data_IF_887156245562
#
_entry.id   IF_887156245562
#
_cell.length_a   1.000
_cell.length_b   1.000
_cell.length_c   1.000
_cell.angle_alpha   90.00
_cell.angle_beta   90.00
_cell.angle_gamma   90.00
#
_symmetry.space_group_name_H-M   'P 1'
#
loop_
_entity.id
_entity.type
_entity.pdbx_description
1 polymer ?
#
# COMPACT_ATOMS: atom_id res chain seq x y z
N UNK A 1 10.10 4.80 14.82
CA UNK A 1 10.61 6.05 14.03
C UNK A 1 12.18 6.54 14.02
N UNK A 2 12.58 6.11 14.74
CA UNK A 2 14.02 6.58 15.31
C UNK A 2 14.94 5.87 14.89
N UNK A 3 14.71 4.53 15.45
CA UNK A 3 15.34 2.97 14.69
C UNK A 3 16.02 3.20 13.13
N UNK A 4 15.11 3.55 12.56
CA UNK A 4 14.94 3.75 10.83
C UNK A 4 16.27 4.57 10.37
N UNK A 5 16.41 5.67 11.67
CA UNK A 5 17.49 6.48 11.22
C UNK A 5 19.13 5.99 10.79
N UNK A 6 19.82 6.07 9.64
CA UNK A 6 20.79 5.34 9.30
C UNK A 6 20.65 3.74 8.95
N UNK A 7 19.84 3.14 9.23
CA UNK A 7 19.97 1.73 9.63
C UNK A 7 19.00 0.91 8.30
N UNK A 8 20.30 0.81 7.15
CA UNK A 8 19.75 0.04 5.82
C UNK A 8 19.19 -1.60 6.11
N UNK A 9 18.83 -1.71 7.13
CA UNK A 9 17.74 -3.17 7.71
C UNK A 9 16.23 -3.26 6.91
N UNK A 10 16.20 -1.89 7.56
CA UNK A 10 14.80 -1.52 7.09
C UNK A 10 14.53 -0.59 5.97
N UNK A 11 15.06 -0.81 5.10
CA UNK A 11 14.60 -0.36 3.90
C UNK A 11 15.09 -1.43 2.92
N UNK A 12 13.36 -0.83 1.77
CA UNK A 12 13.53 -2.05 1.11
C UNK A 12 14.58 -1.91 -0.29
N UNK A 13 15.05 -3.34 0.00
CA UNK A 13 16.08 -3.87 -1.54
C UNK A 13 17.39 -3.05 -1.40
N UNK A 14 17.68 -2.10 -0.29
CA UNK A 14 18.93 -1.29 -0.71
C UNK A 14 18.62 0.39 -1.01
N UNK A 15 16.97 0.63 -1.29
CA UNK A 15 16.42 1.99 -1.35
C UNK A 15 16.57 2.71 -0.35
N UNK A 16 15.91 4.19 -0.19
CA UNK A 16 15.57 4.60 0.62
C UNK A 16 13.89 4.39 1.12
N UNK A 17 13.58 3.10 1.13
CA UNK A 17 12.01 3.26 0.88
C UNK A 17 11.69 2.04 2.16
N UNK A 18 10.80 2.18 2.92
CA UNK A 18 10.43 1.80 4.21
C UNK A 18 8.82 1.53 4.30
N UNK A 19 8.70 0.36 4.14
CA UNK A 19 7.06 -0.51 4.54
C UNK A 19 6.94 -0.15 5.48
N UNK A 20 5.81 0.66 6.26
CA UNK A 20 5.30 0.81 7.09
C UNK A 20 3.85 -0.29 7.58
N UNK A 21 3.87 -0.97 8.51
CA UNK A 21 2.77 -1.57 9.14
C UNK A 21 2.45 -1.05 10.49
N UNK A 22 1.44 -1.09 10.39
CA UNK A 22 0.65 -0.54 12.01
C UNK A 22 -0.07 -1.42 12.88
N UNK A 23 -0.98 -1.23 13.82
CA UNK A 23 -2.18 -1.82 14.07
C UNK A 23 -2.95 -1.78 13.42
N UNK A 24 -4.45 -2.66 13.59
CA UNK A 24 -5.54 -2.46 12.95
C UNK A 24 -6.17 -1.09 13.39
N UNK A 25 -6.14 -0.86 14.85
CA UNK A 25 -6.76 0.18 15.51
C UNK A 25 -6.43 1.17 15.63
N UNK A 26 -4.87 1.49 14.86
CA UNK A 26 -3.85 2.57 14.92
C UNK A 26 -4.41 3.79 14.50
N UNK A 27 -4.79 5.28 15.09
CA UNK A 27 -5.15 6.08 15.04
C UNK A 27 -4.75 6.84 13.62
N UNK A 28 -6.02 7.77 13.28
CA UNK A 28 -5.54 8.33 11.93
C UNK A 28 -4.23 9.59 12.09
N UNK A 29 -4.01 10.35 13.15
CA UNK A 29 -3.33 11.15 13.77
C UNK A 29 -1.85 10.31 13.54
N UNK A 30 -2.02 9.17 13.74
CA UNK A 30 -0.80 8.19 14.52
C UNK A 30 0.05 8.12 13.48
N UNK A 31 -0.74 7.62 12.33
CA UNK A 31 -0.17 6.72 11.24
C UNK A 31 0.61 8.30 10.12
N UNK A 32 -0.36 9.64 9.82
CA UNK A 32 -0.10 10.69 9.21
C UNK A 32 1.51 10.96 10.30
N UNK A 33 1.03 10.92 11.36
CA UNK A 33 2.36 11.87 12.23
C UNK A 33 3.64 10.58 11.83
N UNK A 34 3.92 9.61 11.74
CA UNK A 34 4.55 8.54 11.29
C UNK A 34 5.51 9.12 10.16
N UNK A 35 4.18 8.86 9.00
CA UNK A 35 4.36 9.09 7.76
C UNK A 35 5.20 10.56 7.16
N UNK A 36 4.68 11.27 8.29
CA UNK A 36 6.03 12.60 8.09
C UNK A 36 7.01 12.50 8.53
N UNK A 37 7.05 12.06 9.89
CA UNK A 37 8.88 11.65 10.55
C UNK A 37 9.38 10.98 9.61
N UNK A 38 8.84 9.97 8.71
CA UNK A 38 9.93 8.98 7.92
C UNK A 38 9.86 10.00 6.79
N UNK A 39 9.37 10.50 6.15
CA UNK A 39 9.77 11.58 5.45
C UNK A 39 10.54 12.81 5.78
N UNK A 40 10.49 13.44 6.97
CA UNK A 40 11.63 14.39 7.41
C UNK A 40 12.84 13.93 7.57
N UNK A 41 12.92 12.87 7.74
CA UNK A 41 14.16 11.51 7.68
C UNK A 41 14.99 11.89 6.28
N UNK A 42 14.39 12.05 5.03
CA UNK A 42 14.38 11.80 3.72
C UNK A 42 14.12 10.44 2.75
N UNK A 43 13.65 9.93 3.77
CA UNK A 43 12.74 8.27 3.17
C UNK A 43 11.53 8.28 3.00
N UNK A 44 11.54 7.68 2.04
CA UNK A 44 10.03 7.25 1.53
C UNK A 44 9.17 6.22 2.16
N UNK A 45 8.26 6.52 2.71
CA UNK A 45 6.91 5.84 3.23
C UNK A 45 6.21 5.11 1.96
N UNK A 46 6.02 3.52 2.67
CA UNK A 46 4.89 3.08 1.69
C UNK A 46 4.06 2.04 3.30
N UNK A 47 2.81 2.49 3.09
CA UNK A 47 1.76 2.09 4.12
C UNK A 47 1.36 1.02 3.75
N UNK A 48 1.91 0.10 4.60
CA UNK A 48 1.32 -1.50 3.78
C UNK A 48 -0.19 -1.83 3.93
N UNK A 49 -0.86 -2.37 3.58
CA UNK A 49 -2.49 -3.28 3.40
C UNK A 49 -3.42 -2.29 3.79
N UNK A 50 -3.40 -0.65 3.04
CA UNK A 50 -4.22 -0.04 3.60
C UNK A 50 -5.45 0.29 3.68
N UNK A 51 -6.10 -0.96 3.28
CA UNK A 51 -7.34 -1.19 3.66
C UNK A 51 -7.52 -2.34 4.81
N UNK A 52 -6.69 -2.25 5.75
CA UNK A 52 -6.83 -3.09 7.11
C UNK A 52 -6.94 -2.03 7.58
N UNK A 53 -7.01 -0.47 7.48
CA UNK A 53 -7.13 0.19 8.86
C UNK A 53 -8.26 0.76 8.62
N UNK A 54 -8.79 1.05 9.68
CA UNK A 54 -10.63 1.33 10.02
C UNK A 54 -10.81 2.85 9.78
N UNK A 55 -9.19 3.53 10.24
CA UNK A 55 -9.52 4.90 10.20
C UNK A 55 -9.08 5.49 8.82
N UNK A 56 -8.80 4.61 7.91
CA UNK A 56 -8.76 5.11 6.50
C UNK A 56 -9.70 4.92 5.42
N UNK A 57 -10.33 4.15 6.03
CA UNK A 57 -12.13 3.62 5.03
C UNK A 57 -13.15 4.70 5.72
N UNK A 58 -13.09 4.80 6.96
CA UNK A 58 -14.52 5.80 7.56
C UNK A 58 -13.92 7.68 7.65
N UNK A 59 -12.39 7.85 7.00
CA UNK A 59 -12.70 9.09 6.27
C UNK A 59 -12.21 9.41 5.44
N UNK A 60 -13.12 10.34 4.43
CA UNK A 60 -13.30 10.81 2.98
C UNK A 60 -12.01 10.94 2.75
N UNK A 61 -10.88 11.73 2.57
CA UNK A 61 -10.02 11.60 1.37
C UNK A 61 -8.68 11.68 2.18
N UNK A 62 -8.71 10.38 3.56
CA UNK A 62 -7.48 10.30 4.27
C UNK A 62 -6.11 9.57 3.53
N UNK A 63 -6.96 8.77 2.73
CA UNK A 63 -5.56 8.15 2.08
C UNK A 63 -4.79 9.33 0.87
N UNK A 64 -5.81 10.23 0.36
CA UNK A 64 -5.65 11.01 -0.58
C UNK A 64 -4.60 11.99 0.27
N UNK A 65 -4.63 12.06 1.17
CA UNK A 65 -3.81 13.27 2.34
C UNK A 65 -2.94 12.44 2.67
N UNK A 66 -2.62 11.54 2.72
CA UNK A 66 -1.53 10.34 2.97
C UNK A 66 -0.59 10.64 1.79
N UNK A 67 -1.01 10.52 0.52
CA UNK A 67 -0.50 10.68 -0.76
C UNK A 67 0.30 12.33 -0.74
N UNK A 68 -0.44 13.09 -0.57
CA UNK A 68 -0.11 14.18 -0.48
C UNK A 68 1.22 14.51 0.18
N UNK A 69 0.74 13.76 1.66
CA UNK A 69 2.36 14.09 2.39
C UNK A 69 3.49 13.43 1.89
N UNK A 70 3.45 12.55 0.29
CA UNK A 70 4.66 11.50 0.04
C UNK A 70 4.44 9.84 0.55
N UNK A 71 3.38 9.84 1.51
CA UNK A 71 3.34 7.58 1.36
C UNK A 71 3.07 7.36 0.03
N UNK A 72 3.64 6.66 -0.60
CA UNK A 72 3.12 5.35 -1.20
C UNK A 72 1.56 4.33 -0.21
N UNK A 73 0.83 4.00 -1.18
CA UNK A 73 -0.39 3.43 -0.89
C UNK A 73 0.04 2.16 -1.25
N UNK A 74 -0.04 0.76 -0.37
CA UNK A 74 -0.23 -0.19 -0.64
C UNK A 74 -1.12 -1.31 -0.50
N UNK A 75 -1.89 -1.85 -1.36
CA UNK A 75 -2.91 -2.65 -0.65
C UNK A 75 -2.99 -4.12 -0.89
N UNK A 76 -3.72 -5.21 -0.24
CA UNK A 76 -3.56 -6.85 -0.80
C UNK A 76 -4.31 -7.17 -1.53
N UNK A 77 -3.57 -7.81 -2.57
CA UNK A 77 -4.34 -8.28 -3.75
C UNK A 77 -5.70 -9.54 -3.17
N UNK A 78 -5.66 -10.02 -2.43
CA UNK A 78 -6.88 -10.90 -1.59
C UNK A 78 -7.54 -9.96 -1.09
N UNK A 79 -7.68 -8.76 -1.04
CA UNK A 79 -8.84 -7.28 -0.78
C UNK A 79 -9.36 -7.31 -1.95
N UNK A 80 -8.97 -7.07 -3.06
CA UNK A 80 -9.39 -7.10 -4.27
C UNK A 80 -10.13 -8.07 -4.65
N UNK A 81 -9.36 -8.70 -4.58
CA UNK A 81 -10.60 -10.07 -5.05
C UNK A 81 -12.08 -10.53 -3.94
N UNK A 82 -12.01 -9.86 -3.10
CA UNK A 82 -13.40 -10.27 -2.23
C UNK A 82 -12.67 -11.28 -1.18
N UNK A 83 -11.62 -11.81 -0.76
CA UNK A 83 -11.30 -12.73 0.81
C UNK A 83 -11.27 -11.87 1.56
N UNK A 84 -11.33 -10.78 1.79
CA UNK A 84 -11.40 -10.36 2.98
C UNK A 84 -12.60 -9.41 2.97
N UNK A 85 -13.39 -9.66 2.27
CA UNK A 85 -15.19 -9.27 2.72
C UNK A 85 -15.25 -8.04 1.83
N UNK A 86 -16.73 -7.88 1.68
CA UNK A 86 -17.29 -6.70 0.86
C UNK A 86 -16.70 -5.12 0.93
N UNK A 87 -16.54 -4.70 1.92
CA UNK A 87 -16.40 -3.79 2.61
C UNK A 87 -14.58 -3.55 2.10
N UNK A 88 -13.87 -4.08 2.15
CA UNK A 88 -12.54 -4.10 1.78
C UNK A 88 -12.76 -3.76 0.43
N UNK A 89 -12.89 -5.04 -0.53
CA UNK A 89 -13.79 -4.64 -1.72
C UNK A 89 -13.95 -3.34 -2.31
N UNK A 90 -14.75 -2.81 -1.57
CA UNK A 90 -15.57 -1.95 -2.23
C UNK A 90 -14.53 -0.49 -2.02
N UNK A 91 -13.89 -0.41 -0.83
CA UNK A 91 -12.38 0.62 -0.78
C UNK A 91 -11.90 0.21 -1.21
N UNK A 92 -11.00 -1.14 -1.55
CA UNK A 92 -10.04 -0.88 -2.80
C UNK A 92 -10.65 -0.48 -4.29
N UNK A 93 -11.84 -1.13 -4.36
CA UNK A 93 -12.49 -0.61 -5.79
C UNK A 93 -12.17 0.86 -6.29
N UNK A 94 -12.81 1.43 -4.89
CA UNK A 94 -13.12 3.08 -5.11
C UNK A 94 -11.95 3.30 -4.75
N UNK A 95 -10.98 3.23 -4.29
CA UNK A 95 -9.36 3.46 -3.89
C UNK A 95 -8.72 3.59 -5.85
N UNK A 96 -8.66 2.24 -6.53
CA UNK A 96 -8.11 2.26 -8.08
C UNK A 96 -8.78 3.00 -8.76
N UNK A 97 -10.44 3.64 -8.78
CA UNK A 97 -10.64 4.58 -9.32
C UNK A 97 -10.76 5.44 -9.17
N UNK A 98 -9.69 6.27 -8.55
CA UNK A 98 -9.35 7.75 -7.56
C UNK A 98 -7.90 7.34 -8.17
N UNK A 99 -7.34 6.66 -8.73
CA UNK A 99 -5.85 6.58 -8.76
C UNK A 99 -5.04 6.85 -7.20
N UNK A 100 -5.76 5.93 -6.21
CA UNK A 100 -5.07 6.53 -4.51
C UNK A 100 -4.29 5.29 -4.38
N UNK A 101 -3.76 4.43 -5.57
CA UNK A 101 -2.94 3.03 -4.75
C UNK A 101 -1.74 2.83 -5.86
N UNK A 102 -0.83 2.90 -5.36
CA UNK A 102 0.51 3.22 -6.19
C UNK A 102 0.83 1.76 -6.31
N UNK A 103 0.90 0.55 -5.52
CA UNK A 103 1.11 -0.37 -5.39
C UNK A 103 0.42 -1.61 -5.01
N UNK A 104 0.61 -2.86 -5.54
CA UNK A 104 -0.05 -4.17 -4.62
C UNK A 104 0.49 -4.99 -4.39
N UNK A 105 0.57 -6.16 -3.46
CA UNK A 105 1.35 -7.26 -3.09
C UNK A 105 0.17 -8.60 -2.37
N UNK A 106 0.90 -9.96 -2.93
CA UNK A 106 -0.10 -10.73 -2.33
C UNK A 106 -0.08 -11.21 -0.59
N UNK A 107 1.20 -10.05 -0.32
CA UNK A 107 1.32 -10.42 1.32
C UNK A 107 1.16 -12.16 1.80
N UNK A 108 1.70 -12.77 1.17
CA UNK A 108 1.72 -14.21 1.43
C UNK A 108 3.05 -14.80 1.91
N UNK A 109 2.64 -15.53 3.13
CA UNK A 109 2.70 -15.94 4.53
C UNK A 109 2.88 -17.75 4.20
N UNK A 110 2.26 -18.42 3.23
CA UNK A 110 2.27 -19.69 3.18
C UNK A 110 1.77 -19.91 2.14
N UNK A 111 1.54 -21.14 1.50
CA UNK A 111 1.54 -22.18 0.30
C UNK A 111 -0.12 -22.51 0.40
N UNK A 112 -0.85 -22.45 1.41
CA UNK A 112 -2.47 -23.18 1.70
C UNK A 112 -3.50 -21.82 1.94
N UNK A 113 -3.09 -20.90 2.73
CA UNK A 113 -4.24 -19.76 3.04
C UNK A 113 -3.60 -18.70 2.97
N UNK A 114 -2.50 -18.17 3.37
CA UNK A 114 -2.15 -16.31 2.49
C UNK A 114 -1.14 -17.09 1.40
N UNK A 115 -1.80 -17.48 -0.23
CA UNK A 115 -1.08 -17.35 -0.94
C UNK A 115 -0.68 -16.32 -1.94
N UNK A 116 0.17 -16.45 -2.84
CA UNK A 116 0.16 -15.57 -4.00
C UNK A 116 -0.57 -15.99 -5.21
N UNK A 117 -1.46 -14.33 -5.36
CA UNK A 117 -2.69 -14.36 -5.85
C UNK A 117 -2.52 -12.96 -7.01
N UNK A 118 -1.23 -12.42 -6.97
CA UNK A 118 -1.21 -11.61 -8.32
C UNK A 118 -1.98 -11.51 -9.38
N UNK A 119 -1.72 -12.61 -9.67
CA UNK A 119 -2.24 -12.70 -11.30
C UNK A 119 -3.57 -12.72 -10.96
N UNK A 120 -4.97 -13.05 -10.49
CA UNK A 120 -6.17 -12.79 -10.46
C UNK A 120 -6.02 -12.11 -10.15
N UNK A 121 -5.60 -11.02 -9.37
CA UNK A 121 -6.01 -9.81 -9.12
C UNK A 121 -4.94 -8.85 -10.12
N UNK A 122 -4.16 -8.89 -10.92
CA UNK A 122 -3.36 -8.43 -12.08
C UNK A 122 -5.05 -8.59 -13.23
N UNK A 123 -5.56 -9.50 -13.54
CA UNK A 123 -6.42 -9.89 -14.66
C UNK A 123 -7.69 -9.77 -14.08
N UNK A 124 -8.17 -9.50 -13.06
CA UNK A 124 -9.12 -8.38 -12.70
C UNK A 124 -8.98 -6.55 -12.85
N UNK A 125 -7.87 -6.20 -12.23
CA UNK A 125 -7.19 -4.75 -12.57
C UNK A 125 -7.45 -4.58 -14.37
N UNK A 126 -6.84 -5.37 -15.00
CA UNK A 126 -6.84 -5.32 -16.52
C UNK A 126 -8.44 -5.64 -17.51
N UNK A 127 -9.11 -6.06 -16.82
CA UNK A 127 -10.51 -6.30 -17.23
C UNK A 127 -11.55 -4.79 -16.69
N UNK A 128 -10.79 -4.48 -15.83
CA UNK A 128 -11.43 -3.20 -15.10
C UNK A 128 -11.18 -1.87 -15.58
N UNK A 129 -9.83 -1.94 -15.76
CA UNK A 129 -9.60 -0.50 -15.28
C UNK A 129 -8.33 -0.37 -16.56
N UNK A 130 -7.91 -1.71 -17.54
CA UNK A 130 -7.16 -1.65 -18.93
C UNK A 130 -5.76 -1.90 -18.14
N UNK A 131 -4.86 -2.44 -19.06
CA UNK A 131 -3.36 -3.01 -19.03
C UNK A 131 -2.16 -2.13 -18.03
N UNK A 132 -2.86 -0.61 -18.87
CA UNK A 132 -1.75 0.27 -18.13
C UNK A 132 -1.77 0.37 -17.16
N UNK A 133 -3.38 0.09 -16.06
CA UNK A 133 -3.57 0.67 -14.92
C UNK A 133 -2.65 -0.68 -14.00
N UNK A 134 -2.51 -2.06 -14.67
CA UNK A 134 -1.42 -3.25 -14.56
C UNK A 134 -0.20 -2.57 -14.37
N UNK A 135 0.46 -2.57 -15.37
CA UNK A 135 1.74 -2.28 -15.36
C UNK A 135 2.00 -1.02 -14.52
N UNK A 136 1.14 0.15 -14.37
CA UNK A 136 1.16 0.76 -13.53
C UNK A 136 2.15 0.84 -11.77
N UNK A 137 1.01 -0.08 -11.40
CA UNK A 137 0.94 -0.82 -9.78
C UNK A 137 1.98 -2.44 -9.93
N UNK A 138 1.63 -2.92 -10.41
CA UNK A 138 2.98 -4.23 -10.26
C UNK A 138 4.32 -3.92 -11.04
N UNK A 139 4.40 -2.88 -12.25
CA UNK A 139 5.54 -2.98 -12.64
C UNK A 139 6.65 -1.57 -12.37
N UNK A 140 5.55 -0.22 -13.05
CA UNK A 140 6.18 1.31 -13.13
C UNK A 140 6.61 1.67 -11.71
N UNK A 141 5.66 1.70 -10.58
CA UNK A 141 5.95 2.09 -9.19
C UNK A 141 6.79 1.36 -8.26
N UNK A 142 6.98 -0.17 -8.26
CA UNK A 142 7.82 -0.74 -8.03
C UNK A 142 8.98 -0.90 -8.15
N UNK A 143 8.91 -0.85 -9.58
CA UNK A 143 10.65 -0.15 -10.30
C UNK A 143 11.21 0.62 -9.39
N UNK A 144 9.88 1.63 -9.41
CA UNK A 144 10.46 3.34 -8.98
C UNK A 144 10.85 3.79 -7.55
N UNK A 145 10.37 2.57 -7.28
CA UNK A 145 10.54 2.84 -5.29
C UNK A 145 11.92 1.39 -4.87
N UNK A 146 12.62 0.79 -5.92
CA UNK A 146 13.42 -0.09 -5.30
C UNK A 146 14.32 0.62 -6.05
N UNK A 147 14.64 1.46 -7.33
CA UNK A 147 15.73 2.22 -8.18
C UNK A 147 16.48 3.44 -7.08
N UNK A 148 15.48 3.95 -6.57
CA UNK A 148 15.72 5.29 -5.36
C UNK A 148 15.95 5.03 -4.13
#
# INVERSE_FOLDING_TARGET
VERLRGNPKYYMAGSRTVLMEFAYEASYAWIMQTVSEVRQMGLQPVVAHAERYECLYKGRDRVAELKTQGAYIQINCESILGKCGRKAKHFCMKLLKEDQIDLMASDAHDTEYRIVNIREAAELISRKFGQEKVETIFIHIPKKIILT
#
